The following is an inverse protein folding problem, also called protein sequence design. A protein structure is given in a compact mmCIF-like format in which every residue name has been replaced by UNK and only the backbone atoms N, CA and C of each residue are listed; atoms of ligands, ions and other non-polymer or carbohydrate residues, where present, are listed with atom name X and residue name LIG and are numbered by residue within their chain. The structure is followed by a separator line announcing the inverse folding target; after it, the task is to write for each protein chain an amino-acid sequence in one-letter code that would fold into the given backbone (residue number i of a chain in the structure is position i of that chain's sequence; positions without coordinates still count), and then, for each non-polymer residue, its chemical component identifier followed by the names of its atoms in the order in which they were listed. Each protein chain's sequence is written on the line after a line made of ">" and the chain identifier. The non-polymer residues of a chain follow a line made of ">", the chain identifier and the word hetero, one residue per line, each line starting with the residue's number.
data_IF_823295882066
#
_entry.id   IF_823295882066
#
_cell.length_a   1.000
_cell.length_b   1.000
_cell.length_c   1.000
_cell.angle_alpha   90.00
_cell.angle_beta   90.00
_cell.angle_gamma   90.00
#
_symmetry.space_group_name_H-M   'P 1'
#
loop_
_entity.id
_entity.type
_entity.pdbx_description
1 polymer ?
#
# COMPACT_ATOMS: atom_id res chain seq x y z
N UNK A 1 -44.59 19.75 -10.58
CA UNK A 1 -43.51 20.49 -10.64
C UNK A 1 -41.86 19.72 -10.16
N UNK A 2 -41.14 20.14 -11.44
CA UNK A 2 -40.15 18.63 -11.44
C UNK A 2 -38.82 19.10 -10.39
N UNK A 3 -38.34 18.10 -10.02
CA UNK A 3 -37.25 18.29 -8.91
C UNK A 3 -35.86 18.28 -9.57
N UNK A 4 -35.53 19.23 -9.75
CA UNK A 4 -33.71 19.83 -10.16
C UNK A 4 -33.29 18.80 -9.83
N UNK A 5 -32.61 17.82 -10.58
CA UNK A 5 -31.42 16.79 -9.53
C UNK A 5 -29.98 17.39 -9.15
N UNK A 6 -30.05 18.71 -9.58
CA UNK A 6 -28.99 19.62 -9.41
C UNK A 6 -29.12 20.68 -8.17
N UNK A 7 -29.90 20.96 -7.53
CA UNK A 7 -30.48 21.43 -6.43
C UNK A 7 -29.32 21.29 -5.00
N UNK A 8 -28.37 21.75 -5.09
CA UNK A 8 -27.34 21.28 -3.68
C UNK A 8 -28.32 21.86 -2.72
N UNK A 9 -27.67 21.32 -1.45
CA UNK A 9 -28.58 22.10 -0.22
C UNK A 9 -27.98 22.08 0.71
N UNK A 10 -28.59 22.47 1.81
CA UNK A 10 -27.31 22.24 3.28
C UNK A 10 -27.32 21.27 3.96
N UNK A 11 -28.05 20.29 3.88
CA UNK A 11 -28.12 19.07 4.04
C UNK A 11 -26.64 18.15 3.70
N UNK A 12 -26.85 18.61 2.15
CA UNK A 12 -25.99 17.59 1.61
C UNK A 12 -24.36 17.69 1.86
N UNK A 13 -24.18 19.74 1.54
CA UNK A 13 -22.91 20.06 2.59
C UNK A 13 -23.17 19.93 3.66
N UNK A 14 -23.84 19.41 4.38
CA UNK A 14 -23.62 19.06 5.75
C UNK A 14 -22.69 17.64 5.75
N UNK A 15 -23.69 16.89 5.49
CA UNK A 15 -23.31 15.14 5.43
C UNK A 15 -22.26 15.14 4.92
N UNK A 16 -21.83 15.86 3.57
CA UNK A 16 -20.52 15.56 2.91
C UNK A 16 -19.26 15.84 4.17
N UNK A 17 -19.50 17.26 4.66
CA UNK A 17 -18.69 17.62 5.95
C UNK A 17 -18.55 16.65 7.04
N UNK A 18 -19.81 16.29 7.38
CA UNK A 18 -19.84 14.69 8.58
C UNK A 18 -19.08 13.63 8.12
N UNK A 19 -18.87 13.30 6.88
CA UNK A 19 -18.22 11.97 6.37
C UNK A 19 -16.76 12.36 6.14
N UNK A 20 -16.25 13.31 5.52
CA UNK A 20 -14.78 13.95 5.14
C UNK A 20 -14.37 15.28 6.04
N UNK A 21 -14.65 15.07 7.22
CA UNK A 21 -14.15 15.93 7.99
C UNK A 21 -12.32 15.51 8.32
N UNK A 22 -11.70 16.66 9.19
CA UNK A 22 -10.47 17.04 9.23
C UNK A 22 -10.08 18.09 9.67
N UNK A 23 -9.06 19.11 8.98
CA UNK A 23 -8.46 20.17 9.23
C UNK A 23 -9.40 20.84 7.98
N UNK A 24 -9.69 21.89 8.97
CA UNK A 24 -10.36 23.06 8.73
C UNK A 24 -10.14 24.77 8.35
N UNK A 25 -8.44 24.91 8.51
CA UNK A 25 -7.95 25.86 8.17
C UNK A 25 -7.15 25.62 6.65
N UNK A 26 -7.03 24.56 6.03
CA UNK A 26 -6.33 23.81 4.95
C UNK A 26 -6.59 23.04 3.95
N UNK A 27 -6.63 23.07 3.08
CA UNK A 27 -7.27 22.39 2.07
C UNK A 27 -6.39 21.50 1.23
N UNK A 28 -5.93 20.30 0.41
CA UNK A 28 -5.82 19.95 -1.20
C UNK A 28 -6.83 20.09 -1.71
N UNK A 29 -6.45 20.74 -3.15
CA UNK A 29 -7.11 20.94 -4.64
C UNK A 29 -6.06 20.67 -5.82
N UNK A 30 -6.63 20.17 -6.56
CA UNK A 30 -5.85 19.64 -7.97
C UNK A 30 -6.48 20.65 -9.21
N UNK A 31 -5.48 21.31 -9.90
CA UNK A 31 -6.54 21.96 -10.99
C UNK A 31 -6.25 20.92 -13.03
N UNK A 32 -8.00 20.89 -12.73
CA UNK A 32 -8.44 19.92 -13.48
C UNK A 32 -7.67 19.64 -15.01
N UNK A 33 -7.13 20.85 -15.31
CA UNK A 33 -6.48 20.92 -16.90
C UNK A 33 -5.25 20.37 -17.21
N UNK A 34 -4.50 20.82 -15.62
CA UNK A 34 -2.72 20.52 -15.85
C UNK A 34 -2.41 19.38 -14.74
N UNK A 35 -3.59 19.21 -14.35
CA UNK A 35 -2.88 17.77 -13.01
C UNK A 35 -2.81 18.47 -11.67
N UNK A 36 -2.30 19.63 -11.90
CA UNK A 36 -1.14 20.30 -10.78
C UNK A 36 -1.82 20.27 -9.45
N UNK A 37 -1.36 19.22 -8.72
CA UNK A 37 -1.95 19.28 -6.92
C UNK A 37 -1.21 20.41 -6.38
N UNK A 38 -2.07 21.16 -5.55
CA UNK A 38 -1.61 22.57 -4.38
C UNK A 38 -2.16 22.36 -3.06
N UNK A 39 -1.19 22.64 -2.29
CA UNK A 39 -2.58 22.87 -0.98
C UNK A 39 -2.83 24.70 -1.05
N UNK A 40 -4.13 24.43 -0.03
CA UNK A 40 -4.42 25.95 -0.10
C UNK A 40 -4.68 25.78 1.46
N UNK A 41 -4.02 27.14 1.69
CA UNK A 41 -4.04 27.91 3.75
C UNK A 41 -5.44 28.46 4.11
N UNK A 42 -6.52 28.04 3.81
CA UNK A 42 -7.68 28.77 4.27
C UNK A 42 -8.54 28.33 4.55
N UNK A 43 -9.43 28.77 5.22
CA UNK A 43 -11.01 27.90 5.87
C UNK A 43 -11.72 27.27 4.85
N UNK A 44 -12.09 25.48 5.37
CA UNK A 44 -13.04 24.86 4.69
C UNK A 44 -14.30 25.40 5.24
N UNK A 45 -14.53 26.39 3.75
CA UNK A 45 -16.06 26.75 4.18
C UNK A 45 -16.95 25.89 3.15
N UNK A 46 -18.30 26.39 3.57
CA UNK A 46 -19.28 25.89 2.90
C UNK A 46 -19.17 26.35 1.60
N UNK A 47 -18.42 27.17 1.12
CA UNK A 47 -17.71 27.84 -0.36
C UNK A 47 -16.96 26.59 -1.46
N UNK A 48 -16.13 26.25 -0.27
CA UNK A 48 -15.45 25.39 -0.94
C UNK A 48 -15.86 23.96 -1.19
N UNK A 49 -16.83 23.29 -0.30
CA UNK A 49 -17.26 22.30 -0.56
C UNK A 49 -18.44 22.50 -1.54
N UNK A 50 -19.24 23.68 -1.63
CA UNK A 50 -20.20 23.66 -2.68
C UNK A 50 -19.51 24.06 -4.19
N UNK A 51 -18.00 24.18 -4.02
CA UNK A 51 -17.28 24.77 -5.22
C UNK A 51 -16.75 23.14 -6.15
N UNK A 52 -16.80 22.35 -4.86
CA UNK A 52 -15.85 20.50 -5.35
C UNK A 52 -17.48 19.88 -5.27
N UNK A 53 -18.40 19.82 -4.85
CA UNK A 53 -19.71 19.34 -5.30
C UNK A 53 -20.36 19.96 -6.95
N UNK A 54 -20.26 21.08 -7.33
CA UNK A 54 -20.05 21.73 -8.46
C UNK A 54 -19.18 21.46 -9.51
N UNK A 55 -17.94 20.60 -9.36
CA UNK A 55 -17.23 21.08 -10.42
C UNK A 55 -16.09 21.66 -10.53
N UNK A 56 -16.22 22.51 -10.06
CA UNK A 56 -15.42 24.07 -10.18
C UNK A 56 -14.17 24.57 -9.65
N UNK A 57 -14.07 23.82 -8.41
CA UNK A 57 -12.85 23.59 -7.85
C UNK A 57 -12.87 21.99 -7.01
N UNK A 58 -11.61 21.32 -7.36
CA UNK A 58 -11.75 20.04 -6.10
C UNK A 58 -11.14 20.47 -4.99
N UNK A 59 -11.59 19.90 -4.28
CA UNK A 59 -11.90 19.52 -2.51
C UNK A 59 -10.54 18.65 -2.30
N UNK A 60 -9.60 18.32 -1.10
CA UNK A 60 -8.68 17.22 -0.49
C UNK A 60 -8.62 17.30 0.87
N UNK A 61 -9.07 16.21 1.40
CA UNK A 61 -9.44 16.46 2.67
C UNK A 61 -7.83 16.10 3.57
N UNK A 62 -7.38 16.65 4.60
CA UNK A 62 -6.34 16.39 5.47
C UNK A 62 -7.16 15.63 6.77
N UNK A 63 -7.18 14.05 6.20
CA UNK A 63 -7.89 13.61 7.25
C UNK A 63 -7.26 13.67 9.01
N UNK A 64 -6.22 13.72 9.09
CA UNK A 64 -5.07 13.93 10.59
C UNK A 64 -5.73 15.21 11.48
N UNK A 65 -6.11 15.21 12.42
CA UNK A 65 -6.34 15.90 13.47
C UNK A 65 -5.53 15.87 14.93
N UNK A 66 -4.35 16.45 14.80
CA UNK A 66 -3.63 16.48 16.08
C UNK A 66 -3.41 14.78 15.67
N UNK A 67 -3.33 13.88 17.02
CA UNK A 67 -3.36 11.95 16.63
C UNK A 67 -4.66 11.39 16.11
N UNK A 68 -5.92 12.22 15.89
CA UNK A 68 -7.32 11.87 15.64
C UNK A 68 -7.66 11.83 14.61
N UNK A 69 -8.21 10.81 14.32
CA UNK A 69 -9.10 10.98 12.80
C UNK A 69 -10.34 10.34 12.52
N UNK A 70 -11.33 11.06 11.85
CA UNK A 70 -12.67 10.12 11.57
C UNK A 70 -12.95 9.39 10.49
N UNK A 71 -12.31 9.31 9.24
CA UNK A 71 -11.98 8.22 8.21
C UNK A 71 -10.36 7.69 7.74
N UNK A 72 -10.52 6.45 7.77
CA UNK A 72 -9.53 5.81 6.80
C UNK A 72 -9.43 5.66 5.31
N UNK A 73 -8.61 6.04 4.63
CA UNK A 73 -8.61 5.77 3.31
C UNK A 73 -7.39 4.51 2.73
N UNK A 74 -7.59 3.54 2.53
CA UNK A 74 -6.53 3.11 1.55
C UNK A 74 -6.91 2.93 -0.03
N UNK A 75 -5.82 3.29 -0.62
CA UNK A 75 -5.36 4.05 -2.09
C UNK A 75 -4.97 2.98 -3.04
N UNK A 76 -5.95 2.58 -3.84
CA UNK A 76 -5.02 1.32 -4.55
C UNK A 76 -5.13 1.72 -5.96
N UNK A 77 -4.02 2.02 -6.35
CA UNK A 77 -3.13 2.21 -8.01
C UNK A 77 -3.63 1.71 -9.05
N UNK A 78 -4.53 0.65 -9.01
CA UNK A 78 -5.02 -0.09 -10.24
C UNK A 78 -6.90 0.49 -10.32
N UNK A 79 -6.88 -0.60 -12.10
CA UNK A 79 -8.05 -0.38 -12.39
C UNK A 79 -8.68 -1.89 -12.06
N UNK A 80 -7.71 -2.86 -11.31
CA UNK A 80 -8.13 -4.19 -10.93
C UNK A 80 -8.67 -3.70 -10.03
N UNK A 81 -10.58 -4.43 -9.30
CA UNK A 81 -11.30 -4.78 -8.38
C UNK A 81 -11.11 -5.43 -7.56
N UNK A 82 -10.36 -7.06 -7.86
CA UNK A 82 -10.05 -7.54 -6.76
C UNK A 82 -9.30 -7.76 -5.42
N UNK A 83 -8.50 -6.48 -5.49
CA UNK A 83 -7.51 -5.83 -4.23
C UNK A 83 -8.62 -5.09 -3.44
N UNK A 84 -9.30 -4.28 -4.04
CA UNK A 84 -9.88 -3.21 -3.41
C UNK A 84 -11.26 -4.38 -2.54
N UNK A 85 -11.70 -5.46 -3.27
CA UNK A 85 -13.07 -6.17 -3.09
C UNK A 85 -12.47 -6.97 -1.64
N UNK A 86 -10.89 -7.71 -1.81
CA UNK A 86 -10.69 -8.21 -1.03
C UNK A 86 -10.49 -7.29 0.51
N UNK A 87 -9.53 -6.21 0.48
CA UNK A 87 -10.38 -5.27 1.48
C UNK A 87 -11.16 -4.75 2.34
N UNK A 88 -12.45 -5.10 1.32
CA UNK A 88 -13.94 -5.19 1.62
C UNK A 88 -14.40 -6.32 2.47
N UNK A 89 -13.82 -7.23 1.47
CA UNK A 89 -13.97 -8.79 2.11
C UNK A 89 -13.35 -9.10 3.66
N UNK A 90 -12.03 -9.01 3.67
CA UNK A 90 -11.09 -8.64 4.89
C UNK A 90 -12.00 -7.87 6.02
N UNK A 91 -12.24 -6.31 5.73
CA UNK A 91 -12.55 -5.79 6.77
C UNK A 91 -13.60 -5.58 7.38
N UNK A 92 -14.88 -7.17 7.01
CA UNK A 92 -16.07 -7.56 7.43
C UNK A 92 -15.62 -8.45 8.27
N UNK A 93 -14.87 -9.39 8.34
CA UNK A 93 -14.01 -10.43 8.98
C UNK A 93 -13.83 -9.41 10.28
N UNK A 94 -13.69 -8.26 10.91
CA UNK A 94 -13.76 -7.44 11.79
C UNK A 94 -14.48 -6.20 12.28
N UNK A 95 -15.73 -7.11 11.50
CA UNK A 95 -16.84 -6.28 11.37
C UNK A 95 -17.00 -4.53 11.12
N UNK A 96 -15.70 -4.04 10.23
CA UNK A 96 -15.94 -2.77 9.72
C UNK A 96 -16.05 -2.67 8.36
N UNK A 97 -17.24 -1.33 8.32
CA UNK A 97 -17.76 -1.04 7.48
C UNK A 97 -16.89 -0.24 6.15
N UNK A 98 -16.46 -1.48 5.13
CA UNK A 98 -15.61 -0.57 4.03
C UNK A 98 -16.55 -0.42 2.69
N UNK A 99 -15.98 1.10 2.50
CA UNK A 99 -17.13 1.55 1.21
C UNK A 99 -15.91 1.70 0.22
N UNK A 100 -15.72 1.22 -0.91
CA UNK A 100 -14.94 1.73 -2.10
C UNK A 100 -15.72 2.83 -3.26
N UNK A 101 -14.79 3.42 -3.34
CA UNK A 101 -15.14 4.81 -4.01
C UNK A 101 -13.92 4.66 -5.49
N UNK A 102 -14.60 5.23 -6.52
CA UNK A 102 -13.63 5.12 -8.03
C UNK A 102 -13.08 5.97 -8.26
N UNK A 103 -11.86 6.19 -7.71
CA UNK A 103 -11.06 7.00 -7.26
C UNK A 103 -11.33 8.02 -9.00
N UNK A 104 -10.23 9.28 -8.94
CA UNK A 104 -10.50 10.48 -9.71
C UNK A 104 -9.61 9.97 -11.30
N UNK A 105 -8.59 9.48 -11.43
CA UNK A 105 -7.59 8.82 -12.19
C UNK A 105 -8.08 7.36 -12.58
N UNK A 106 -6.84 6.62 -12.14
CA UNK A 106 -6.56 5.36 -11.60
C UNK A 106 -6.75 4.89 -11.09
N UNK A 107 -7.63 3.58 -10.14
CA UNK A 107 -7.78 3.41 -8.66
C UNK A 107 -9.12 3.24 -8.05
N UNK A 108 -8.73 2.95 -6.70
CA UNK A 108 -9.93 2.90 -5.99
C UNK A 108 -9.59 3.28 -4.55
N UNK A 109 -10.43 3.47 -3.89
CA UNK A 109 -10.26 4.38 -2.32
C UNK A 109 -10.88 3.38 -1.74
N UNK A 110 -10.33 2.51 -0.43
CA UNK A 110 -11.36 1.84 0.30
C UNK A 110 -10.97 2.98 1.21
N UNK A 111 -12.61 3.34 2.03
CA UNK A 111 -13.06 4.24 2.75
C UNK A 111 -13.22 3.42 4.15
N UNK A 112 -12.99 3.34 5.21
CA UNK A 112 -13.62 3.26 6.82
C UNK A 112 -13.94 4.01 7.41
N UNK A 113 -15.37 4.60 7.42
CA UNK A 113 -15.65 5.84 8.90
C UNK A 113 -15.82 5.34 10.17
N UNK A 114 -15.59 6.43 11.05
CA UNK A 114 -14.96 6.46 12.82
C UNK A 114 -16.52 7.94 13.31
N UNK A 115 -17.17 7.35 14.41
CA UNK A 115 -17.76 8.57 15.28
C UNK A 115 -17.06 9.71 15.29
N UNK A 116 -17.86 10.89 15.55
CA UNK A 116 -17.72 12.41 15.41
C UNK A 116 -16.60 12.73 16.28
N UNK A 117 -16.62 12.12 17.17
CA UNK A 117 -15.31 12.18 17.97
C UNK A 117 -13.82 11.73 17.65
N UNK A 118 -13.97 11.19 16.39
CA UNK A 118 -12.64 10.40 15.82
C UNK A 118 -12.10 9.34 16.95
N UNK A 119 -11.21 8.39 16.17
CA UNK A 119 -10.33 7.57 16.92
C UNK A 119 -8.77 8.21 17.12
N UNK A 120 -8.33 7.22 17.72
CA UNK A 120 -6.87 7.43 17.59
C UNK A 120 -6.30 6.81 16.45
N UNK A 121 -5.85 7.83 15.44
CA UNK A 121 -5.44 7.70 14.27
C UNK A 121 -3.73 6.21 14.03
N UNK A 122 -3.51 6.24 15.15
CA UNK A 122 -2.65 4.99 15.13
C UNK A 122 -3.47 3.19 15.49
N UNK A 123 -4.48 3.32 16.06
CA UNK A 123 -5.26 2.32 15.91
C UNK A 123 -6.35 1.43 14.50
N UNK A 124 -6.10 2.84 13.95
CA UNK A 124 -6.98 3.19 12.52
C UNK A 124 -5.91 2.43 11.45
N UNK A 125 -4.73 2.96 11.45
CA UNK A 125 -3.72 2.91 10.84
C UNK A 125 -2.91 1.44 10.68
N UNK A 126 -3.38 0.74 12.34
CA UNK A 126 -2.54 -0.22 12.80
C UNK A 126 -3.87 -1.43 12.16
N UNK A 127 -4.90 -1.38 12.37
CA UNK A 127 -6.06 -2.36 11.78
C UNK A 127 -6.04 -2.32 9.95
N UNK A 128 -5.97 -1.28 9.64
CA UNK A 128 -5.46 -0.92 7.89
C UNK A 128 -4.76 -1.40 7.43
N UNK A 129 -3.59 -1.23 8.24
CA UNK A 129 -2.47 -2.19 7.51
C UNK A 129 -2.55 -4.31 8.12
N UNK A 130 -2.72 -4.49 9.09
CA UNK A 130 -3.35 -5.49 9.05
C UNK A 130 -4.16 -6.12 8.28
N UNK A 131 -4.98 -5.50 7.69
CA UNK A 131 -6.26 -5.57 6.55
C UNK A 131 -5.64 -5.78 5.48
N UNK A 132 -4.65 -5.08 4.73
CA UNK A 132 -3.74 -4.98 3.96
C UNK A 132 -2.54 -5.92 4.20
N UNK A 133 -2.28 -6.34 4.87
CA UNK A 133 -1.27 -7.51 4.89
C UNK A 133 -1.72 -8.88 4.64
N UNK A 134 -2.62 -8.91 5.07
CA UNK A 134 -4.23 -10.13 5.00
C UNK A 134 -4.16 -10.60 3.32
N UNK A 135 -4.28 -9.57 2.64
CA UNK A 135 -5.09 -9.71 1.39
C UNK A 135 -3.47 -9.50 0.33
N UNK A 136 -1.51 -9.99 0.82
CA UNK A 136 -0.90 -9.68 0.35
C UNK A 136 -0.31 -8.94 -0.60
N UNK A 137 -1.52 -7.28 -0.18
CA UNK A 137 -1.28 -5.66 -0.26
C UNK A 137 -0.71 -4.64 0.36
N UNK A 138 0.43 -4.95 1.36
CA UNK A 138 1.40 -4.40 2.12
C UNK A 138 1.81 -2.96 2.02
N UNK A 139 1.75 -2.80 1.09
CA UNK A 139 2.24 -1.56 0.11
C UNK A 139 1.27 -0.35 -0.69
N UNK A 140 -0.26 -1.24 -0.38
CA UNK A 140 -0.83 0.37 -0.66
C UNK A 140 -0.81 0.90 0.37
N UNK A 141 -1.12 2.84 -0.54
CA UNK A 141 -0.92 3.56 0.44
C UNK A 141 -2.18 3.94 1.13
N UNK A 142 -2.21 4.50 2.85
CA UNK A 142 -2.83 4.80 3.64
C UNK A 142 -3.12 6.06 4.20
N UNK A 143 -4.18 6.17 4.11
CA UNK A 143 -4.71 8.10 4.22
C UNK A 143 -5.50 7.92 5.69
N UNK A 144 -5.10 8.95 6.82
CA UNK A 144 -3.70 9.68 7.13
C UNK A 144 -2.34 8.62 7.47
N UNK A 145 -1.62 9.46 6.71
CA UNK A 145 -0.14 8.61 6.37
C UNK A 145 0.35 8.74 7.56
N UNK A 146 0.24 9.47 8.62
CA UNK A 146 0.68 9.82 9.76
C UNK A 146 -0.29 9.00 11.26
N UNK A 147 0.27 9.18 12.21
CA UNK A 147 -0.47 9.07 13.26
C UNK A 147 -0.50 9.90 14.24
N UNK A 148 0.00 10.74 14.18
CA UNK A 148 0.05 11.97 14.58
C UNK A 148 0.64 13.18 13.60
N UNK A 149 -0.17 14.40 14.02
CA UNK A 149 0.83 15.95 13.36
C UNK A 149 1.80 15.91 14.27
N UNK A 150 3.13 16.44 14.06
CA UNK A 150 4.28 17.30 14.83
C UNK A 150 4.67 18.66 14.25
N UNK A 151 5.45 19.14 15.00
CA UNK A 151 5.66 20.06 15.08
C UNK A 151 6.68 20.50 13.14
N UNK A 152 7.30 19.17 12.49
CA UNK A 152 7.99 19.03 11.51
C UNK A 152 6.71 18.54 10.34
N UNK A 153 5.33 18.69 10.68
CA UNK A 153 4.94 17.39 9.95
C UNK A 153 3.66 18.20 10.61
N UNK A 154 3.18 20.00 9.86
CA UNK A 154 2.13 20.77 10.41
C UNK A 154 0.62 20.31 9.48
N UNK A 155 0.95 19.43 8.36
CA UNK A 155 -0.68 19.07 7.99
C UNK A 155 -1.15 17.81 7.78
N UNK A 156 0.28 17.20 7.61
CA UNK A 156 0.48 15.95 7.57
C UNK A 156 -0.01 15.35 5.57
N UNK A 157 -0.63 14.79 4.92
CA UNK A 157 -0.72 14.60 3.59
C UNK A 157 -2.94 14.77 3.61
N UNK A 158 -3.11 14.99 2.35
CA UNK A 158 -4.66 15.17 2.09
C UNK A 158 -4.51 13.76 0.89
N UNK A 159 -5.82 13.67 1.22
CA UNK A 159 -6.49 12.54 -0.13
C UNK A 159 -7.71 13.51 -0.89
N UNK A 160 -7.68 13.34 -1.75
CA UNK A 160 -9.05 13.76 -3.19
C UNK A 160 -10.41 13.15 -2.70
N UNK A 161 -11.12 14.34 -1.85
CA UNK A 161 -12.26 13.59 -1.69
C UNK A 161 -13.65 13.30 -2.68
N UNK A 162 -14.44 12.08 -2.27
CA UNK A 162 -15.59 12.23 -3.42
C UNK A 162 -16.18 13.06 -3.69
N UNK A 163 -17.48 12.57 -4.77
CA UNK A 163 -18.08 13.57 -5.39
C UNK A 163 -17.67 14.94 -6.09
N UNK A 164 -16.20 14.71 -6.62
CA UNK A 164 -16.02 16.03 -7.26
C UNK A 164 -16.94 16.11 -8.43
N UNK A 165 -18.00 17.46 -8.65
CA UNK A 165 -18.62 17.55 -10.01
C UNK A 165 -18.61 16.99 -11.06
N UNK A 166 -17.17 17.45 -11.79
CA UNK A 166 -16.75 17.67 -13.08
C UNK A 166 -16.49 15.84 -13.11
N UNK A 167 -16.13 15.25 -12.05
CA UNK A 167 -15.68 13.42 -12.65
C UNK A 167 -17.16 12.92 -12.40
N UNK A 168 -17.71 13.52 -11.47
CA UNK A 168 -19.63 12.12 -10.96
C UNK A 168 -20.09 11.78 -12.24
N UNK A 169 -20.11 12.48 -13.65
CA UNK A 169 -21.03 12.37 -14.62
C UNK A 169 -19.70 11.00 -15.35
N UNK A 170 -18.70 10.92 -15.47
CA UNK A 170 -18.21 9.57 -15.61
C UNK A 170 -17.70 8.52 -14.97
N UNK A 171 -18.59 8.29 -13.96
CA UNK A 171 -18.71 7.42 -12.91
C UNK A 171 -16.74 7.47 -11.77
N UNK A 172 -16.84 8.60 -11.65
CA UNK A 172 -15.46 9.37 -11.45
C UNK A 172 -15.63 9.72 -9.80
N UNK A 173 -14.76 9.53 -9.18
CA UNK A 173 -15.34 10.19 -7.48
C UNK A 173 -16.33 10.17 -7.25
N UNK A 174 -17.31 8.60 -7.56
CA UNK A 174 -17.96 8.22 -6.52
C UNK A 174 -18.01 6.92 -5.98
N UNK A 175 -19.09 6.52 -5.17
CA UNK A 175 -18.91 4.94 -4.19
C UNK A 175 -19.53 4.35 -5.11
N UNK A 176 -19.34 2.73 -5.69
CA UNK A 176 -19.57 1.60 -6.21
C UNK A 176 -20.64 0.71 -5.40
N UNK A 177 -21.39 0.43 -6.33
CA UNK A 177 -22.65 -0.59 -5.58
C UNK A 177 -22.04 -1.73 -5.29
N UNK A 178 -22.05 -2.18 -3.74
CA UNK A 178 -21.41 -3.29 -2.78
C UNK A 178 -21.88 -4.54 -4.04
N UNK A 179 -23.08 -4.67 -4.66
CA UNK A 179 -22.98 -5.76 -5.45
C UNK A 179 -22.55 -6.03 -6.33
N UNK A 180 -22.48 -5.08 -7.45
CA UNK A 180 -21.79 -4.54 -8.95
C UNK A 180 -20.53 -3.58 -8.57
N UNK A 181 -19.54 -3.59 -8.13
CA UNK A 181 -18.69 -3.14 -7.92
C UNK A 181 -17.88 -1.87 -9.11
N UNK A 182 -18.51 -2.48 -10.19
CA UNK A 182 -18.28 -2.03 -11.81
C UNK A 182 -18.82 -0.78 -11.67
N UNK A 183 -20.41 -0.49 -10.98
CA UNK A 183 -21.37 0.29 -11.38
C UNK A 183 -21.16 1.65 -10.36
N UNK A 184 -21.49 3.10 -10.28
CA UNK A 184 -21.61 3.66 -9.47
C UNK A 184 -22.85 3.42 -8.52
N UNK A 185 -22.84 3.74 -7.19
CA UNK A 185 -24.17 2.96 -5.99
C UNK A 185 -25.50 4.24 -6.78
N UNK A 186 -26.93 3.58 -6.60
CA UNK A 186 -27.75 4.58 -7.11
C UNK A 186 -28.21 5.74 -6.50
N UNK A 187 -28.09 5.86 -5.12
CA UNK A 187 -27.83 7.15 -4.38
C UNK A 187 -26.62 7.50 -3.32
N UNK A 188 -26.28 8.30 -4.31
CA UNK A 188 -24.53 8.64 -3.40
C UNK A 188 -25.11 9.29 -1.73
N UNK A 189 -25.88 9.70 -1.89
CA UNK A 189 -26.25 10.89 -0.37
C UNK A 189 -26.96 9.94 0.49
N UNK A 190 -27.73 8.82 -0.12
CA UNK A 190 -28.34 8.07 0.48
C UNK A 190 -27.17 6.87 1.27
N UNK A 191 -26.58 6.84 0.62
CA UNK A 191 -25.01 5.89 1.17
C UNK A 191 -24.39 6.69 1.98
N UNK A 192 -23.99 7.88 1.73
CA UNK A 192 -23.60 8.53 2.68
C UNK A 192 -24.50 8.92 4.35
N UNK A 193 -25.28 8.86 3.70
CA UNK A 193 -26.53 9.27 4.88
C UNK A 193 -26.51 7.96 6.04
N UNK A 194 -26.19 6.74 5.37
CA UNK A 194 -26.33 5.46 5.84
C UNK A 194 -24.99 4.75 6.07
N UNK A 195 -24.07 5.55 6.14
CA UNK A 195 -22.78 4.81 6.53
C UNK A 195 -22.45 4.31 7.85
N UNK A 196 -22.30 3.53 8.06
CA UNK A 196 -22.24 2.74 9.36
C UNK A 196 -20.38 3.68 9.94
N UNK A 197 -20.40 3.62 11.16
CA UNK A 197 -19.81 4.43 11.68
C UNK A 197 -18.83 3.68 12.87
N UNK A 198 -17.40 3.22 12.98
CA UNK A 198 -16.59 2.16 14.02
C UNK A 198 -16.68 3.26 14.96
N UNK A 199 -16.82 2.56 16.71
CA UNK A 199 -16.64 3.26 18.03
C UNK A 199 -14.94 3.16 17.92
N UNK A 200 -14.78 3.70 18.90
CA UNK A 200 -13.19 3.18 19.36
C UNK A 200 -13.20 1.62 20.06
N UNK A 201 -13.96 1.29 20.97
CA UNK A 201 -14.13 0.59 21.89
C UNK A 201 -14.06 -0.80 21.05
N UNK A 202 -15.23 -0.42 19.75
CA UNK A 202 -15.00 -1.71 18.94
C UNK A 202 -13.99 -1.91 17.99
N UNK A 203 -12.94 -0.90 17.34
CA UNK A 203 -12.13 -1.26 17.22
C UNK A 203 -10.89 -1.91 18.00
N UNK A 204 -10.64 -1.45 19.31
CA UNK A 204 -9.91 -1.57 20.76
C UNK A 204 -10.21 -2.80 20.65
N UNK A 205 -11.85 -3.63 20.87
CA UNK A 205 -11.75 -5.05 20.64
C UNK A 205 -10.86 -6.03 19.20
N UNK A 206 -11.12 -5.54 18.04
CA UNK A 206 -10.66 -5.42 17.39
C UNK A 206 -9.47 -5.58 17.09
N UNK A 207 -8.50 -4.98 17.56
CA UNK A 207 -7.16 -4.80 17.77
C UNK A 207 -6.97 -6.21 19.03
N UNK A 208 -7.30 -6.08 19.99
CA UNK A 208 -7.14 -6.97 21.16
C UNK A 208 -7.15 -8.11 20.90
N UNK A 209 -8.44 -8.97 19.83
CA UNK A 209 -8.82 -10.10 19.50
C UNK A 209 -7.38 -10.91 18.78
N UNK A 210 -7.19 -9.73 17.83
CA UNK A 210 -6.12 -10.39 16.89
C UNK A 210 -4.32 -10.05 17.37
N UNK A 211 -4.52 -9.50 18.55
CA UNK A 211 -3.14 -9.14 19.69
C UNK A 211 -2.29 -8.44 18.57
N UNK A 212 -2.65 -7.18 17.78
CA UNK A 212 -2.42 -6.23 17.36
C UNK A 212 -2.01 -5.29 18.38
N UNK A 213 0.04 -5.13 18.15
CA UNK A 213 0.55 -4.09 18.89
C UNK A 213 0.70 -2.50 18.37
N UNK A 214 0.21 -1.71 19.11
CA UNK A 214 -0.06 -0.28 18.68
C UNK A 214 2.06 0.02 18.35
N UNK A 215 2.05 0.50 17.55
CA UNK A 215 3.87 1.06 17.58
C UNK A 215 4.17 1.77 18.83
N UNK A 216 5.04 1.09 19.99
CA UNK A 216 5.40 2.43 20.85
C UNK A 216 5.59 3.89 20.53
N UNK A 217 4.83 4.94 21.48
CA UNK A 217 4.68 6.19 21.15
C UNK A 217 6.03 6.96 20.90
N UNK A 218 6.59 7.26 19.65
CA UNK A 218 7.84 7.82 19.47
C UNK A 218 7.89 9.34 19.96
N UNK A 219 8.99 9.35 21.04
CA UNK A 219 9.58 10.91 20.68
C UNK A 219 10.66 10.91 20.25
N UNK A 220 11.53 11.97 19.50
CA UNK A 220 12.21 12.11 18.52
C UNK A 220 13.33 10.99 17.99
N UNK A 221 13.44 11.23 16.63
CA UNK A 221 14.06 10.36 15.42
C UNK A 221 15.64 10.62 15.79
N UNK A 222 16.38 9.75 14.94
CA UNK A 222 16.42 9.18 14.20
C UNK A 222 16.70 7.54 14.12
N UNK A 223 16.36 6.58 13.25
CA UNK A 223 17.32 5.51 12.37
C UNK A 223 16.87 4.58 13.18
N UNK A 224 16.43 3.37 12.01
CA UNK A 224 16.38 1.81 11.97
C UNK A 224 15.98 1.02 13.05
N UNK A 225 15.26 -0.06 13.24
CA UNK A 225 14.85 -1.09 12.23
C UNK A 225 13.45 -1.52 12.22
N UNK A 226 12.96 -2.31 11.20
CA UNK A 226 11.71 -3.21 11.23
C UNK A 226 12.22 -5.11 11.45
N UNK A 227 10.45 -5.54 12.29
CA UNK A 227 10.28 -6.33 12.64
C UNK A 227 8.92 -6.40 13.33
N UNK A 228 8.29 -7.39 13.01
CA UNK A 228 7.84 -8.46 12.68
C UNK A 228 6.66 -9.07 12.74
N UNK A 229 5.78 -10.15 11.87
CA UNK A 229 5.54 -10.93 10.83
C UNK A 229 4.75 -11.92 10.83
N UNK A 230 4.18 -12.48 9.58
CA UNK A 230 3.39 -13.14 9.04
C UNK A 230 3.12 -13.30 7.39
N UNK A 231 3.00 -13.40 6.47
CA UNK A 231 2.32 -15.65 6.66
C UNK A 231 4.62 -16.00 6.47
N UNK A 232 4.36 -17.19 7.29
CA UNK A 232 5.25 -18.09 6.72
C UNK A 232 4.97 -19.08 6.00
N UNK A 233 5.41 -18.90 4.57
CA UNK A 233 6.41 -19.54 3.69
C UNK A 233 7.27 -19.67 4.51
N UNK A 234 7.67 -21.20 4.68
CA UNK A 234 9.39 -21.72 5.28
C UNK A 234 10.42 -21.19 4.14
N UNK A 235 11.69 -20.82 4.16
CA UNK A 235 12.95 -20.95 3.58
C UNK A 235 12.37 -21.45 2.55
N UNK A 236 12.75 -20.22 1.34
CA UNK A 236 12.96 -20.91 -0.56
C UNK A 236 13.45 -22.14 -0.56
N UNK A 237 13.16 -23.02 -1.29
CA UNK A 237 13.66 -24.42 -1.50
C UNK A 237 15.12 -24.30 -2.12
N UNK A 238 15.73 -22.97 -2.77
CA UNK A 238 16.84 -22.53 -3.05
C UNK A 238 17.80 -22.51 -1.99
N UNK A 239 17.29 -22.01 -0.75
CA UNK A 239 17.90 -21.22 0.71
C UNK A 239 17.53 -22.17 1.36
N UNK A 240 17.03 -23.15 1.48
CA UNK A 240 16.81 -24.71 2.26
C UNK A 240 17.96 -25.69 1.77
N UNK A 241 18.23 -25.83 0.38
CA UNK A 241 19.42 -26.50 -0.59
C UNK A 241 20.45 -25.90 -0.41
N UNK A 242 20.89 -24.25 -0.41
CA UNK A 242 22.12 -23.60 0.09
C UNK A 242 22.24 -23.91 1.47
N UNK A 243 21.71 -23.66 2.69
CA UNK A 243 22.33 -24.08 3.69
C UNK A 243 22.26 -25.37 4.52
N UNK A 244 21.62 -26.11 3.66
CA UNK A 244 21.86 -27.83 4.14
C UNK A 244 22.94 -28.32 3.36
N UNK A 245 23.47 -27.67 2.25
CA UNK A 245 24.85 -28.34 1.38
C UNK A 245 25.72 -27.74 0.44
N UNK A 246 25.80 -25.96 1.24
CA UNK A 246 26.64 -25.22 0.74
C UNK A 246 26.78 -24.68 -0.04
N UNK A 247 27.74 -24.28 -1.09
CA UNK A 247 27.97 -23.68 -2.37
C UNK A 247 28.85 -23.46 -2.73
N UNK A 248 29.13 -23.90 -4.00
CA UNK A 248 31.08 -24.19 -4.98
C UNK A 248 31.05 -23.10 -5.71
N UNK A 249 30.15 -21.65 -5.51
CA UNK A 249 30.52 -20.34 -6.15
C UNK A 249 30.12 -19.41 -5.24
N UNK A 250 30.28 -18.37 -5.87
CA UNK A 250 29.39 -16.50 -5.48
C UNK A 250 29.23 -16.99 -3.98
N UNK A 251 29.80 -17.46 -3.08
CA UNK A 251 29.69 -17.07 -1.75
C UNK A 251 29.01 -16.04 -1.08
N UNK A 252 29.83 -14.90 -1.37
CA UNK A 252 29.33 -13.55 -1.19
C UNK A 252 28.19 -13.55 -1.03
N UNK A 253 27.81 -13.44 -2.40
CA UNK A 253 26.17 -12.98 -2.87
C UNK A 253 25.45 -14.50 -2.42
N UNK A 254 26.00 -15.40 -2.42
CA UNK A 254 25.28 -16.52 -1.71
C UNK A 254 24.93 -16.23 -0.24
N UNK A 255 25.20 -15.83 0.86
CA UNK A 255 25.45 -15.52 1.79
C UNK A 255 24.47 -14.20 1.97
N UNK A 256 24.74 -12.99 1.06
CA UNK A 256 23.79 -12.08 1.20
C UNK A 256 22.24 -12.43 0.47
N UNK A 257 21.90 -13.70 -0.28
CA UNK A 257 20.86 -13.93 -0.50
C UNK A 257 20.19 -14.66 0.55
N UNK A 258 21.16 -15.55 1.70
CA UNK A 258 20.49 -16.82 2.60
C UNK A 258 20.27 -15.30 3.76
N UNK A 259 21.02 -14.24 3.82
CA UNK A 259 20.95 -13.31 5.22
C UNK A 259 19.57 -12.37 4.90
N UNK A 260 18.71 -12.44 3.37
CA UNK A 260 17.83 -11.77 3.12
C UNK A 260 16.58 -12.82 3.13
N UNK A 261 16.89 -14.06 3.13
CA UNK A 261 15.84 -15.02 3.56
C UNK A 261 15.60 -15.53 5.20
N UNK A 262 16.52 -15.54 5.72
CA UNK A 262 16.59 -15.24 6.85
C UNK A 262 16.11 -14.25 7.65
N UNK A 263 16.53 -13.01 7.30
CA UNK A 263 15.68 -12.08 7.56
C UNK A 263 13.79 -11.99 7.40
N UNK A 264 13.80 -12.67 6.01
CA UNK A 264 12.44 -12.79 5.83
C UNK A 264 11.39 -13.85 6.37
N UNK A 265 11.74 -14.35 7.20
CA UNK A 265 11.22 -15.67 8.13
C UNK A 265 11.51 -14.97 9.44
N UNK A 266 11.87 -14.09 9.60
CA UNK A 266 11.93 -13.78 11.38
C UNK A 266 13.60 -12.76 11.18
N UNK A 267 14.11 -14.19 11.56
CA UNK A 267 14.91 -14.11 12.03
C UNK A 267 16.19 -13.02 12.51
N UNK A 268 16.16 -13.12 13.92
CA UNK A 268 17.51 -11.79 14.18
C UNK A 268 18.81 -11.80 13.49
N UNK A 269 19.24 -10.26 13.21
CA UNK A 269 20.57 -10.85 12.64
C UNK A 269 21.97 -11.43 13.52
N UNK A 270 22.15 -11.39 15.05
CA UNK A 270 22.58 -12.72 15.45
C UNK A 270 22.64 -13.76 15.18
N UNK A 271 21.47 -14.55 15.17
CA UNK A 271 21.02 -15.68 14.81
C UNK A 271 21.24 -15.83 13.63
N UNK A 272 20.91 -15.17 12.63
CA UNK A 272 21.30 -15.15 10.97
C UNK A 272 22.44 -15.54 10.57
N UNK A 273 23.77 -14.76 11.52
CA UNK A 273 25.18 -14.70 11.26
C UNK A 273 25.21 -16.27 12.09
N UNK A 274 25.07 -16.90 13.20
CA UNK A 274 25.47 -17.95 13.17
C UNK A 274 24.92 -19.80 12.23
N UNK A 275 23.67 -19.32 11.92
CA UNK A 275 23.24 -19.79 10.67
C UNK A 275 24.62 -19.57 9.53
N UNK A 276 24.53 -18.61 8.76
CA UNK A 276 25.54 -18.70 8.34
C UNK A 276 27.19 -18.70 7.97
N UNK A 277 27.37 -18.73 9.32
CA UNK A 277 28.72 -19.82 9.94
C UNK A 277 28.67 -21.03 9.69
N UNK A 278 27.93 -21.46 10.51
CA UNK A 278 27.69 -23.28 10.21
C UNK A 278 27.30 -23.32 8.62
N UNK A 279 27.07 -22.43 7.87
CA UNK A 279 26.80 -22.61 6.66
C UNK A 279 27.77 -22.75 6.01
N UNK A 280 29.19 -21.73 6.14
CA UNK A 280 29.92 -21.48 6.10
C UNK A 280 31.45 -22.74 5.41
N UNK A 281 30.87 -23.47 6.57
CA UNK A 281 32.16 -24.54 7.01
C UNK A 281 31.38 -25.46 5.72
N UNK A 282 30.30 -25.44 5.15
CA UNK A 282 29.58 -26.27 4.38
C UNK A 282 29.79 -25.96 2.45
N UNK A 283 30.14 -25.03 2.26
CA UNK A 283 30.94 -24.46 1.16
C UNK A 283 32.13 -25.27 0.52
N UNK A 284 31.86 -25.71 -0.53
CA UNK A 284 32.92 -26.19 -1.33
C UNK A 284 33.63 -25.75 -2.39
N UNK A 285 33.97 -24.65 -2.26
CA UNK A 285 34.00 -23.47 -3.34
C UNK A 285 35.19 -24.52 -4.16
N UNK A 286 35.06 -24.27 -5.75
CA UNK A 286 35.60 -24.98 -6.85
C UNK A 286 37.11 -24.51 -6.94
N UNK A 287 38.31 -24.78 -7.05
CA UNK A 287 39.34 -24.31 -7.61
C UNK A 287 40.57 -23.61 -6.42
N UNK A 288 41.14 -23.18 -6.17
CA UNK A 288 41.84 -22.66 -5.16
C UNK A 288 41.61 -21.43 -4.42
N UNK A 289 40.27 -21.49 -4.78
CA UNK A 289 39.53 -20.10 -3.62
C UNK A 289 38.62 -20.46 -2.25
N UNK A 290 39.39 -20.01 -1.52
CA UNK A 290 38.87 -20.26 -0.22
C UNK A 290 37.66 -20.03 0.23
N UNK A 291 37.24 -20.24 1.14
CA UNK A 291 35.75 -20.08 2.04
C UNK A 291 35.46 -18.82 2.65
N UNK A 292 34.35 -18.26 1.99
CA UNK A 292 34.00 -17.22 3.01
C UNK A 292 34.34 -16.61 4.76
N UNK A 293 34.98 -15.99 4.99
CA UNK A 293 35.57 -15.25 6.12
C UNK A 293 34.38 -14.79 7.51
N UNK A 294 34.65 -14.82 8.35
CA UNK A 294 33.29 -14.17 9.63
C UNK A 294 33.13 -13.11 9.06
N UNK A 295 34.12 -12.68 8.51
CA UNK A 295 33.98 -10.58 8.43
C UNK A 295 33.51 -10.67 7.14
N UNK A 296 33.37 -11.08 6.18
CA UNK A 296 32.94 -11.60 4.99
C UNK A 296 31.08 -11.65 5.09
N UNK A 297 30.93 -12.64 6.25
CA UNK A 297 29.99 -13.18 6.57
C UNK A 297 28.98 -11.70 7.26
N UNK A 298 29.48 -11.02 8.06
CA UNK A 298 29.21 -10.16 8.82
C UNK A 298 28.68 -8.70 7.95
N UNK A 299 29.52 -8.50 7.54
CA UNK A 299 29.20 -7.31 6.19
C UNK A 299 28.21 -8.13 5.50
N UNK A 300 28.29 -9.17 4.55
CA UNK A 300 26.56 -9.24 3.43
C UNK A 300 25.86 -9.47 4.42
N UNK A 301 25.69 -10.11 5.55
CA UNK A 301 24.26 -9.92 6.73
C UNK A 301 24.18 -8.61 7.27
N UNK A 302 25.10 -7.84 7.95
CA UNK A 302 24.87 -6.00 7.95
C UNK A 302 23.94 -6.09 6.97
N UNK A 303 24.71 -6.24 5.51
CA UNK A 303 23.71 -5.18 4.08
C UNK A 303 22.66 -5.97 3.39
N UNK A 304 22.72 -7.21 4.05
CA UNK A 304 21.28 -7.42 4.08
C UNK A 304 20.26 -7.30 5.05
N UNK A 305 19.85 -7.18 6.12
CA UNK A 305 19.64 -6.13 7.42
C UNK A 305 19.35 -5.03 7.28
N UNK A 306 20.28 -4.14 6.54
CA UNK A 306 20.21 -2.33 6.39
C UNK A 306 19.10 -2.43 5.91
N UNK A 307 19.05 -3.45 3.93
CA UNK A 307 18.14 -2.55 2.97
C UNK A 307 16.68 -3.27 2.88
N UNK A 308 15.96 -2.64 2.37
CA UNK A 308 14.54 -3.36 1.96
C UNK A 308 14.56 -4.26 1.01
N UNK A 309 15.46 -5.26 1.18
CA UNK A 309 15.95 -6.31 -0.03
C UNK A 309 14.40 -7.03 -0.27
N UNK A 310 13.69 -6.71 -1.13
CA UNK A 310 12.32 -8.04 -1.38
C UNK A 310 12.63 -8.62 -2.25
N UNK A 311 13.29 -8.54 -3.33
CA UNK A 311 13.58 -10.06 -4.16
C UNK A 311 14.02 -10.99 -3.74
N UNK A 312 13.61 -12.30 -4.53
CA UNK A 312 14.50 -13.36 -3.87
C UNK A 312 15.52 -14.34 -4.72
N UNK A 313 15.97 -13.45 -5.23
CA UNK A 313 17.48 -13.49 -6.12
C UNK A 313 16.94 -14.78 -7.20
N UNK A 314 15.59 -14.85 -7.63
CA UNK A 314 15.55 -16.24 -8.52
C UNK A 314 16.05 -16.32 -10.56
N UNK A 315 16.87 -15.49 -10.39
CA UNK A 315 17.42 -15.34 -11.50
C UNK A 315 18.65 -15.07 -11.38
N UNK A 316 19.61 -14.76 -10.21
CA UNK A 316 20.85 -14.81 -10.01
C UNK A 316 21.87 -15.74 -10.14
N UNK A 317 22.92 -16.04 -10.23
CA UNK A 317 23.60 -17.01 -10.62
C UNK A 317 24.22 -17.66 -9.30
N UNK A 318 24.16 -16.79 -8.20
CA UNK A 318 24.49 -17.77 -6.81
C UNK A 318 23.23 -18.19 -6.36
N UNK A 319 21.71 -18.23 -6.94
CA UNK A 319 20.71 -19.01 -6.51
C UNK A 319 20.25 -19.81 -7.53
N UNK A 320 20.38 -19.69 -8.87
CA UNK A 320 19.72 -20.28 -9.70
C UNK A 320 20.21 -21.43 -10.27
N UNK A 321 21.74 -22.18 -9.44
CA UNK A 321 21.96 -23.72 -9.36
C UNK A 321 20.66 -23.99 -8.34
N UNK A 322 20.49 -23.61 -7.32
CA UNK A 322 19.92 -23.64 -6.42
C UNK A 322 18.04 -24.16 -6.78
N UNK A 323 17.70 -23.23 -7.35
CA UNK A 323 15.95 -23.10 -8.02
C UNK A 323 15.50 -23.98 -8.63
N UNK A 324 14.55 -25.23 -7.66
CA UNK A 324 13.39 -25.94 -8.22
C UNK A 324 12.64 -25.32 -9.06
N UNK A 325 12.66 -26.06 -10.59
CA UNK A 325 11.43 -25.76 -11.58
C UNK A 325 10.28 -25.95 -11.10
N UNK A 326 9.54 -26.54 -9.90
CA UNK A 326 8.80 -26.47 -9.49
C UNK A 326 8.02 -24.91 -8.71
N UNK A 327 8.78 -24.33 -7.93
CA UNK A 327 9.11 -23.53 -6.82
C UNK A 327 8.20 -22.58 -7.16
N UNK A 328 7.25 -22.14 -6.15
CA UNK A 328 5.98 -21.33 -6.48
C UNK A 328 6.60 -19.59 -6.69
N UNK A 329 6.89 -19.42 -5.70
CA UNK A 329 8.00 -18.27 -6.02
C UNK A 329 8.76 -17.71 -7.40
N UNK A 330 9.54 -18.89 -7.89
CA UNK A 330 9.83 -18.97 -9.44
C UNK A 330 8.58 -18.55 -10.56
N UNK A 331 7.56 -19.77 -10.12
CA UNK A 331 6.52 -19.74 -11.38
C UNK A 331 5.56 -18.05 -11.62
N UNK A 332 5.31 -17.93 -10.33
CA UNK A 332 4.34 -16.86 -10.16
C UNK A 332 5.27 -15.46 -10.68
N UNK A 333 6.45 -15.39 -11.16
CA UNK A 333 7.34 -14.62 -12.14
C UNK A 333 6.88 -14.53 -13.33
N UNK A 334 7.20 -15.74 -13.52
CA UNK A 334 7.02 -16.47 -15.07
C UNK A 334 5.61 -15.81 -15.76
N UNK A 335 4.79 -16.57 -15.15
CA UNK A 335 3.36 -16.13 -15.21
C UNK A 335 3.21 -14.66 -15.04
N UNK A 336 3.54 -13.64 -14.68
CA UNK A 336 3.86 -12.09 -15.01
C UNK A 336 5.10 -11.98 -15.87
N UNK A 337 5.92 -11.88 -16.09
CA UNK A 337 6.62 -11.70 -17.53
C UNK A 337 5.94 -12.14 -18.99
N UNK A 338 5.53 -13.67 -18.91
CA UNK A 338 4.84 -13.67 -19.90
C UNK A 338 3.50 -12.93 -20.33
N UNK A 339 2.63 -11.77 -19.28
CA UNK A 339 1.50 -11.08 -19.49
C UNK A 339 1.83 -10.22 -19.79
N UNK A 340 3.73 -9.56 -20.03
CA UNK A 340 3.99 -8.78 -20.50
C UNK A 340 4.32 -8.74 -22.18
N UNK A 341 5.21 -9.64 -22.14
CA UNK A 341 5.71 -9.71 -23.53
C UNK A 341 4.69 -9.91 -24.18
N UNK A 342 3.57 -10.42 -24.03
CA UNK A 342 2.32 -10.57 -24.92
C UNK A 342 1.65 -9.01 -25.48
N UNK A 343 2.32 -8.24 -25.16
CA UNK A 343 1.74 -6.63 -24.57
C UNK A 343 3.04 -6.08 -25.75
N UNK A 344 4.34 -6.62 -25.81
CA UNK A 344 5.17 -5.69 -26.99
C UNK A 344 5.33 -7.01 -28.05
N UNK A 345 4.39 -6.32 -29.01
CA UNK A 345 4.51 -6.97 -30.46
C UNK A 345 5.69 -7.15 -30.97
N UNK A 346 6.05 -7.86 -32.15
CA UNK A 346 7.26 -7.72 -32.76
C UNK A 346 7.68 -7.09 -33.46
N UNK A 347 8.91 -6.18 -33.70
CA UNK A 347 9.00 -5.07 -33.56
C UNK A 347 9.15 -4.92 -35.44
N UNK A 348 8.21 -3.93 -36.03
CA UNK A 348 8.20 -3.42 -37.34
C UNK A 348 9.40 -3.00 -37.74
N UNK A 349 9.95 -3.63 -39.21
CA UNK A 349 11.12 -3.69 -39.70
C UNK A 349 10.19 -2.43 -40.80
N UNK A 350 10.69 -1.45 -40.82
CA UNK A 350 10.04 -0.62 -41.38
C UNK A 350 10.63 -0.27 -43.25
N UNK A 351 10.37 -1.06 -44.26
CA UNK A 351 10.67 -1.22 -45.65
C UNK A 351 10.39 0.65 -46.50
N UNK A 352 10.83 1.30 -46.22
CA UNK A 352 9.95 1.92 -47.36
C UNK A 352 11.21 2.73 -48.52
N UNK A 353 11.25 2.33 -49.57
CA UNK A 353 11.78 3.05 -50.61
C UNK A 353 13.17 3.84 -50.41
N UNK A 354 14.26 3.45 -50.94
CA UNK A 354 15.45 4.01 -51.69
C UNK A 354 15.05 4.46 -53.00
N UNK A 355 14.95 5.92 -53.01
CA UNK A 355 14.94 6.72 -54.32
C UNK A 355 15.27 8.06 -53.87
N UNK A 356 16.34 8.65 -55.36
CA UNK A 356 16.76 10.23 -55.27
C UNK A 356 18.03 10.39 -54.17
N UNK A 357 19.09 9.41 -54.75
CA UNK A 357 19.94 10.73 -55.64
C UNK A 357 21.04 10.54 -56.13
N UNK A 358 20.88 10.56 -57.60
CA UNK A 358 21.71 10.58 -59.01
C UNK A 358 21.83 9.06 -59.53
#
# INVERSE_FOLDING_TARGET
>A
MERNPLKMTPEKIRLFRECFAGLTHVYGTYDVRTGRVRQVKEPVTDRVILAHLQGAQSYGVYLLVKDRTRAIAADFDSDDLWAPMEFVAAARNYNLPAYLERSKAKGYHGWIFFEESGILAAKARLIVRHLLDEIEHPDTEVFPKQDALDPNVTYGNFINAPLFGALVPQGRTVFVDPREPTKPHPDQWDLLRNIERVTEPHLDEAIQVNALELPAGRSAIPASTPSRARHSFGLPPCARTMLAHGVTANQRVACFRLAVNLKKVGLPLNSALAVLAEWADRNEPAGDRRVITAAEIVEQATCAYAGPYRSCGCEDPAVTPHCDPSCPVRNGRRRGQASRDRRLGPPQINQQSESDRK
#
